data_IF_220929751124
#
_entry.id   IF_220929751124
#
_cell.length_a   1.000
_cell.length_b   1.000
_cell.length_c   1.000
_cell.angle_alpha   90.00
_cell.angle_beta   90.00
_cell.angle_gamma   90.00
#
_symmetry.space_group_name_H-M   'P 1'
#
loop_
_entity.id
_entity.type
_entity.pdbx_description
1 polymer ?
#
# COMPACT_ATOMS: atom_id res chain seq x y z
N UNK A 1 -3.52 1.78 -13.73
CA UNK A 1 -4.21 1.14 -12.69
C UNK A 1 -3.97 2.31 -11.49
N UNK A 2 -5.07 3.13 -11.36
CA UNK A 2 -5.24 3.94 -10.53
C UNK A 2 -5.52 3.04 -8.96
N UNK A 3 -5.20 4.03 -7.76
CA UNK A 3 -5.26 2.93 -6.57
C UNK A 3 -6.45 3.38 -5.67
N UNK A 4 -7.57 3.02 -5.49
CA UNK A 4 -8.48 3.28 -4.72
C UNK A 4 -8.45 2.44 -4.21
N UNK A 5 -8.38 3.04 -2.93
CA UNK A 5 -8.45 2.93 -1.22
C UNK A 5 -9.78 2.84 -0.64
N UNK A 6 -10.89 3.87 -1.48
CA UNK A 6 -11.72 4.06 -0.58
C UNK A 6 -12.95 2.90 0.10
N UNK A 7 -12.92 1.42 -1.08
CA UNK A 7 -13.53 0.56 -0.47
C UNK A 7 -13.00 -0.56 0.68
N UNK A 8 -11.71 -0.18 1.38
CA UNK A 8 -11.45 -0.61 2.13
C UNK A 8 -10.97 -0.12 3.78
N UNK A 9 -12.26 0.93 3.58
CA UNK A 9 -12.66 1.60 4.64
C UNK A 9 -11.66 1.60 5.82
N UNK A 10 -10.35 2.05 5.09
CA UNK A 10 -8.69 2.36 6.02
C UNK A 10 -9.20 4.34 6.63
N UNK A 11 -10.51 4.78 6.14
CA UNK A 11 -10.60 6.27 6.35
C UNK A 11 -12.03 5.95 6.84
N UNK A 12 -11.77 6.18 8.13
CA UNK A 12 -13.26 5.90 9.05
C UNK A 12 -13.63 7.33 9.15
N UNK A 13 -14.52 7.83 8.96
CA UNK A 13 -14.93 9.34 8.99
C UNK A 13 -15.73 9.62 10.31
N UNK A 14 -15.83 8.49 11.01
CA UNK A 14 -16.27 8.23 12.51
C UNK A 14 -15.35 8.51 13.38
N UNK A 15 -15.48 9.55 14.70
CA UNK A 15 -14.63 9.49 15.67
C UNK A 15 -15.03 8.62 16.43
N UNK A 16 -13.66 7.98 16.50
CA UNK A 16 -13.46 6.33 17.38
C UNK A 16 -12.33 6.59 18.57
N UNK A 17 -12.07 7.68 18.80
CA UNK A 17 -11.33 7.89 19.66
C UNK A 17 -11.91 8.82 20.68
N UNK A 18 -12.51 8.76 22.35
CA UNK A 18 -12.83 9.26 23.32
C UNK A 18 -12.33 9.41 24.15
N UNK A 19 -12.94 10.14 25.19
CA UNK A 19 -12.46 10.18 26.19
C UNK A 19 -10.60 10.88 26.49
N UNK A 20 -10.57 10.34 28.00
CA UNK A 20 -9.19 11.43 27.91
C UNK A 20 -8.20 11.56 26.85
N UNK A 21 -7.81 10.87 26.03
CA UNK A 21 -6.91 10.76 24.76
C UNK A 21 -7.47 12.14 23.88
N UNK A 22 -8.59 12.10 24.29
CA UNK A 22 -9.34 13.25 23.06
C UNK A 22 -9.36 14.69 23.41
N UNK A 23 -9.22 14.75 24.81
CA UNK A 23 -9.03 15.78 25.67
C UNK A 23 -8.16 16.21 25.61
N UNK A 24 -6.45 15.41 26.26
CA UNK A 24 -5.50 15.87 25.66
C UNK A 24 -5.18 16.27 24.26
N UNK A 25 -5.65 15.43 23.57
CA UNK A 25 -5.55 16.37 22.01
C UNK A 25 -6.12 17.57 22.07
N UNK A 26 -7.14 17.74 22.06
CA UNK A 26 -8.08 19.13 21.73
C UNK A 26 -7.23 20.30 22.70
N UNK A 27 -6.78 19.83 24.25
CA UNK A 27 -6.31 20.91 24.70
C UNK A 27 -4.93 21.53 23.95
N UNK A 28 -3.69 20.19 23.26
CA UNK A 28 -2.51 20.77 22.47
C UNK A 28 -3.14 21.32 21.37
N UNK A 29 -4.05 20.91 20.65
CA UNK A 29 -4.53 21.26 18.98
C UNK A 29 -4.84 23.02 19.34
N UNK A 30 -5.76 23.68 20.28
CA UNK A 30 -6.04 24.56 20.80
C UNK A 30 -5.32 25.37 20.82
N UNK A 31 -3.99 24.87 21.06
CA UNK A 31 -2.59 26.31 21.47
C UNK A 31 -2.17 26.57 20.37
N UNK A 32 -2.68 25.74 19.14
CA UNK A 32 -2.11 26.23 17.32
C UNK A 32 -3.21 27.01 16.73
N UNK A 33 -2.27 27.76 15.88
CA UNK A 33 -2.84 28.30 14.76
C UNK A 33 -3.03 27.76 14.07
N UNK A 34 -4.28 28.03 12.92
CA UNK A 34 -3.99 27.52 11.87
C UNK A 34 -2.79 26.99 10.95
N UNK A 35 -1.97 27.94 10.41
CA UNK A 35 -0.96 27.98 10.25
C UNK A 35 0.32 27.27 10.22
N UNK A 36 0.33 27.51 11.92
CA UNK A 36 0.99 26.24 12.63
C UNK A 36 0.88 24.85 12.80
N UNK A 37 -0.60 24.51 12.93
CA UNK A 37 -1.36 23.54 12.51
C UNK A 37 -0.72 22.66 10.82
N UNK A 38 -0.85 23.63 10.19
CA UNK A 38 -0.71 23.25 8.76
C UNK A 38 1.09 22.90 8.52
N UNK A 39 1.22 23.26 8.88
CA UNK A 39 3.24 23.10 9.18
C UNK A 39 3.72 21.56 9.66
N UNK A 40 2.83 21.60 11.30
CA UNK A 40 3.38 20.58 11.53
C UNK A 40 2.64 19.15 11.44
N UNK A 41 1.59 19.67 10.28
CA UNK A 41 1.02 17.58 9.56
C UNK A 41 1.99 17.92 8.43
N UNK A 42 2.74 18.88 7.68
CA UNK A 42 3.44 18.61 6.74
C UNK A 42 4.61 17.42 6.33
N UNK A 43 4.95 17.04 5.91
CA UNK A 43 5.58 15.55 5.91
C UNK A 43 6.48 15.60 4.69
N UNK A 44 7.84 15.99 4.86
CA UNK A 44 8.50 15.91 3.09
C UNK A 44 8.95 14.73 2.57
N UNK A 45 8.84 14.34 1.47
CA UNK A 45 9.25 12.92 0.62
C UNK A 45 10.23 12.42 1.26
N UNK A 46 11.97 13.24 1.47
CA UNK A 46 12.77 13.01 2.07
C UNK A 46 12.41 12.18 3.48
N UNK A 47 12.09 13.18 4.35
CA UNK A 47 11.49 12.90 5.68
C UNK A 47 10.55 11.13 5.95
N UNK A 48 9.78 10.83 4.73
CA UNK A 48 9.07 9.90 4.64
C UNK A 48 10.25 8.45 4.24
N UNK A 49 10.98 9.08 3.63
CA UNK A 49 12.19 7.86 3.48
C UNK A 49 12.89 7.67 4.00
N UNK A 50 13.39 8.38 5.25
CA UNK A 50 14.15 8.22 6.39
C UNK A 50 13.43 7.49 7.04
N UNK A 51 12.38 7.41 7.61
CA UNK A 51 11.21 6.57 8.22
C UNK A 51 11.03 5.30 8.02
N UNK A 52 11.07 5.28 6.36
CA UNK A 52 10.51 4.05 5.74
C UNK A 52 12.26 3.15 5.72
N UNK A 53 13.31 3.80 4.86
CA UNK A 53 14.37 3.00 5.72
C UNK A 53 14.72 2.22 7.19
N UNK A 54 14.17 2.89 8.01
CA UNK A 54 14.28 2.73 9.42
C UNK A 54 13.38 1.63 9.76
N UNK A 55 12.31 1.44 9.29
CA UNK A 55 10.89 0.97 9.60
C UNK A 55 10.97 -0.51 8.81
N UNK A 56 11.42 -0.36 7.82
CA UNK A 56 11.15 -1.19 6.89
C UNK A 56 12.64 -1.79 6.04
N UNK A 57 12.82 -3.47 7.06
CA UNK A 57 14.43 -3.87 6.39
C UNK A 57 14.22 -4.23 4.81
N UNK A 58 13.13 -4.43 4.10
CA UNK A 58 12.93 -5.44 2.93
C UNK A 58 13.08 -4.05 1.35
N UNK A 59 14.21 -3.96 1.01
CA UNK A 59 14.40 -2.94 -0.32
C UNK A 59 13.77 -2.81 -1.01
N UNK A 60 12.93 -4.25 -1.35
CA UNK A 60 11.39 -3.99 -2.59
C UNK A 60 10.23 -3.36 -2.09
N UNK A 61 10.34 -3.37 -0.56
CA UNK A 61 8.98 -2.57 0.34
C UNK A 61 8.52 -1.56 0.29
N UNK A 62 10.24 -0.78 0.40
CA UNK A 62 10.43 0.38 0.37
C UNK A 62 10.29 1.45 -0.94
N UNK A 63 11.42 0.83 -2.25
CA UNK A 63 10.48 1.09 -3.46
C UNK A 63 9.54 0.75 -4.29
N UNK A 64 8.56 -0.10 -3.94
CA UNK A 64 7.39 -0.42 -3.86
C UNK A 64 6.42 0.91 -3.40
N UNK A 65 6.55 1.58 -2.22
CA UNK A 65 6.12 2.59 -1.14
C UNK A 65 6.53 4.00 -1.95
N UNK A 66 7.90 4.18 -2.10
CA UNK A 66 8.23 5.34 -3.25
C UNK A 66 7.54 5.52 -4.34
N UNK A 67 7.61 4.61 -5.30
CA UNK A 67 6.80 3.96 -6.42
C UNK A 67 5.40 4.69 -6.49
N UNK A 68 4.79 4.45 -5.58
CA UNK A 68 3.27 4.78 -4.99
C UNK A 68 3.22 5.99 -4.64
N UNK A 69 4.09 7.00 -3.84
CA UNK A 69 4.46 7.97 -3.48
C UNK A 69 4.78 8.94 -4.70
N UNK A 70 5.40 8.79 -5.62
CA UNK A 70 6.11 9.38 -7.10
C UNK A 70 4.71 9.52 -7.83
N UNK A 71 3.73 8.47 -7.89
CA UNK A 71 2.68 8.34 -8.55
C UNK A 71 1.50 9.00 -8.06
N UNK A 72 1.76 9.19 -7.00
CA UNK A 72 0.13 10.34 -6.48
C UNK A 72 0.72 11.53 -6.32
N UNK A 73 1.46 11.93 -6.03
CA UNK A 73 2.59 13.33 -6.38
C UNK A 73 2.05 13.62 -7.50
N UNK A 74 2.23 12.75 -8.58
CA UNK A 74 2.40 13.43 -10.50
C UNK A 74 0.79 13.48 -10.58
N UNK A 75 0.02 12.19 -9.96
CA UNK A 75 -1.37 12.18 -10.75
C UNK A 75 -2.65 12.89 -10.13
N UNK A 76 -1.98 13.47 -8.99
CA UNK A 76 -3.20 13.92 -8.05
C UNK A 76 -3.70 13.39 -7.48
N UNK A 77 -4.22 12.32 -7.84
CA UNK A 77 -5.43 11.45 -7.63
C UNK A 77 -5.54 11.23 -5.88
N UNK A 78 -6.93 11.69 -4.89
CA UNK A 78 -6.87 11.66 -4.01
C UNK A 78 -7.34 10.23 -3.09
N UNK A 79 -6.29 9.08 -3.42
CA UNK A 79 -6.37 7.73 -3.32
C UNK A 79 -6.29 7.70 -1.34
N UNK A 80 -5.55 8.58 -0.63
CA UNK A 80 -5.22 8.40 0.30
C UNK A 80 -6.13 9.30 1.47
N UNK A 81 -7.14 9.93 1.05
CA UNK A 81 -8.20 11.00 1.30
C UNK A 81 -7.93 10.60 3.39
N UNK A 82 -7.82 11.33 4.01
CA UNK A 82 -8.03 12.90 3.72
C UNK A 82 -6.35 13.43 3.69
N UNK A 83 -5.73 12.11 3.81
CA UNK A 83 -4.24 12.63 3.43
C UNK A 83 -3.97 13.05 1.38
N UNK A 84 -3.14 13.79 1.73
CA UNK A 84 -2.90 14.05 0.36
C UNK A 84 -1.25 14.37 0.11
N UNK A 85 -0.89 13.97 -1.14
CA UNK A 85 0.58 13.60 -1.44
C UNK A 85 0.15 15.50 -2.49
N UNK A 86 1.49 16.92 -2.31
CA UNK A 86 1.10 17.88 -3.29
C UNK A 86 1.92 17.43 -4.37
N UNK A 87 2.13 18.08 -5.07
CA UNK A 87 3.39 17.92 -6.51
C UNK A 87 4.41 18.17 -5.98
N UNK A 88 4.76 18.93 -5.19
CA UNK A 88 5.94 19.77 -4.35
C UNK A 88 6.65 18.22 -3.23
N UNK A 89 5.49 17.19 -3.51
CA UNK A 89 6.18 15.95 -2.96
C UNK A 89 6.33 15.98 -1.16
N UNK A 90 5.16 17.04 -0.90
CA UNK A 90 4.82 16.98 0.45
C UNK A 90 3.80 16.07 0.91
N UNK A 91 3.62 15.30 2.07
CA UNK A 91 2.16 14.62 2.79
C UNK A 91 1.91 15.61 3.78
N UNK A 92 0.23 15.75 3.19
CA UNK A 92 -0.30 16.77 4.03
C UNK A 92 -1.66 16.30 4.02
N UNK A 93 -2.40 16.92 4.99
CA UNK A 93 -4.22 16.97 5.29
C UNK A 93 -4.62 17.96 4.62
N UNK A 94 -5.39 17.68 3.87
CA UNK A 94 -6.48 18.49 3.44
C UNK A 94 -7.23 19.68 4.35
N UNK A 95 -7.01 20.88 3.72
CA UNK A 95 -7.20 21.61 4.78
C UNK A 95 -8.86 21.88 5.13
N UNK A 96 -9.57 21.10 4.80
CA UNK A 96 -11.11 21.08 5.12
C UNK A 96 -10.97 20.16 6.05
N UNK A 97 -10.73 19.28 6.33
CA UNK A 97 -10.24 18.62 7.69
C UNK A 97 -9.41 18.78 8.69
N UNK A 98 -8.45 20.11 8.70
CA UNK A 98 -8.10 20.80 9.60
C UNK A 98 -8.77 21.39 10.47
N UNK A 99 -10.17 21.83 9.91
CA UNK A 99 -11.38 22.58 11.00
C UNK A 99 -12.05 21.05 11.76
N UNK A 100 -11.31 20.28 11.91
CA UNK A 100 -12.17 19.15 12.32
C UNK A 100 -11.12 18.34 13.34
N UNK A 101 -10.58 18.62 14.49
CA UNK A 101 -10.00 18.30 15.77
C UNK A 101 -10.15 16.77 16.07
N UNK A 102 -11.35 16.41 16.16
CA UNK A 102 -12.01 15.36 16.81
C UNK A 102 -11.86 14.13 15.65
N UNK A 103 -11.80 14.80 14.26
CA UNK A 103 -11.41 13.87 13.04
C UNK A 103 -10.21 13.44 13.00
N UNK A 104 -8.79 14.50 13.11
CA UNK A 104 -7.66 14.38 13.31
C UNK A 104 -6.96 13.55 14.11
N UNK A 105 -7.69 13.82 15.43
CA UNK A 105 -7.58 12.93 16.26
C UNK A 105 -7.92 11.53 16.52
N UNK A 106 -8.99 11.07 15.29
CA UNK A 106 -9.06 9.62 15.26
C UNK A 106 -8.21 9.09 13.94
N UNK A 107 -8.02 9.56 13.42
CA UNK A 107 -7.04 9.69 12.01
C UNK A 107 -5.52 9.04 12.84
N UNK A 108 -5.31 9.85 13.64
CA UNK A 108 -3.60 10.02 14.51
C UNK A 108 -3.62 8.70 15.33
N UNK A 109 -4.68 8.92 16.45
CA UNK A 109 -4.96 7.38 17.07
C UNK A 109 -6.03 6.16 16.80
N UNK A 110 -6.40 6.45 16.34
CA UNK A 110 -7.75 5.42 16.28
C UNK A 110 -7.28 4.52 14.24
N UNK A 111 -6.95 5.07 13.77
CA UNK A 111 -6.41 4.66 12.73
C UNK A 111 -5.23 4.22 12.52
N UNK A 112 -4.44 4.84 13.11
CA UNK A 112 -2.79 4.52 13.59
C UNK A 112 -2.61 2.79 14.13
N UNK A 113 -3.55 2.36 14.95
CA UNK A 113 -3.74 1.30 15.78
C UNK A 113 -4.87 0.03 14.85
N UNK A 114 -5.65 0.54 14.33
CA UNK A 114 -5.78 -0.25 12.73
C UNK A 114 -5.29 -0.73 11.97
N UNK A 115 -4.51 0.27 11.40
CA UNK A 115 -3.84 -0.51 10.31
C UNK A 115 -2.56 -0.78 10.56
N UNK A 116 -1.72 -0.67 12.24
CA UNK A 116 -0.99 -1.31 12.42
C UNK A 116 -1.23 -3.06 12.66
N UNK A 117 -2.46 -3.23 13.22
CA UNK A 117 -3.13 -4.10 13.40
C UNK A 117 -3.29 -5.25 11.92
N UNK A 118 -3.92 -4.26 10.88
CA UNK A 118 -3.86 -4.65 9.96
C UNK A 118 -2.71 -5.52 9.12
N UNK A 119 -1.37 -4.32 8.98
CA UNK A 119 0.03 -4.55 8.97
C UNK A 119 0.72 -5.69 9.61
N UNK A 120 -0.05 -6.08 10.83
CA UNK A 120 0.41 -6.59 11.84
C UNK A 120 -0.46 -8.82 11.75
N UNK A 121 -1.38 -8.38 10.62
CA UNK A 121 -2.18 -9.68 10.86
C UNK A 121 -2.22 -9.96 9.06
N UNK A 122 -1.33 -8.87 8.38
CA UNK A 122 -1.16 -9.50 6.82
C UNK A 122 -0.25 -10.82 6.90
N UNK A 123 -0.86 -12.11 6.05
CA UNK A 123 -0.25 -13.13 5.82
C UNK A 123 1.10 -12.64 5.39
N UNK A 124 2.17 -13.06 6.77
CA UNK A 124 3.69 -13.34 6.34
C UNK A 124 4.50 -12.59 7.45
N UNK A 125 3.77 -11.33 8.09
CA UNK A 125 4.61 -10.70 8.67
C UNK A 125 4.89 -11.58 10.41
N UNK A 126 3.88 -12.05 10.31
CA UNK A 126 3.91 -12.85 11.47
C UNK A 126 4.92 -14.40 11.78
N UNK A 127 5.07 -14.44 10.49
CA UNK A 127 5.79 -15.69 10.12
C UNK A 127 7.02 -15.26 9.63
N UNK A 128 7.48 -14.10 9.82
CA UNK A 128 8.76 -13.80 9.42
C UNK A 128 9.68 -13.72 10.92
N UNK A 129 9.78 -15.21 11.49
CA UNK A 129 10.59 -15.64 12.79
C UNK A 129 12.13 -14.63 11.73
N UNK A 130 12.45 -13.84 12.63
CA UNK A 130 14.34 -13.72 12.54
C UNK A 130 15.13 -14.75 11.89
N UNK A 131 15.13 -15.83 10.91
CA UNK A 131 15.58 -16.65 10.13
C UNK A 131 15.29 -16.45 8.88
N UNK A 132 14.24 -15.73 8.46
CA UNK A 132 14.02 -15.32 6.94
C UNK A 132 14.51 -14.78 6.91
N UNK A 133 15.44 -14.99 5.70
CA UNK A 133 16.30 -13.46 4.86
C UNK A 133 15.41 -12.90 3.50
N UNK A 134 14.54 -13.33 3.79
CA UNK A 134 13.60 -12.88 2.50
C UNK A 134 12.04 -12.65 3.23
N UNK A 135 11.64 -10.57 2.79
CA UNK A 135 10.63 -10.54 3.18
C UNK A 135 9.44 -11.51 1.99
N UNK A 136 8.81 -11.46 3.38
CA UNK A 136 7.44 -12.04 2.73
C UNK A 136 6.35 -11.93 2.00
N UNK A 137 6.57 -10.28 1.44
CA UNK A 137 5.68 -10.06 0.08
C UNK A 137 7.04 -9.57 -1.01
N UNK A 138 7.76 -10.15 -0.85
CA UNK A 138 8.58 -10.23 -2.24
C UNK A 138 9.64 -11.80 -2.02
N UNK A 139 8.96 -12.84 -1.17
CA UNK A 139 9.45 -14.15 -1.70
C UNK A 139 8.61 -14.64 -2.54
N UNK A 140 9.61 -15.46 -3.36
CA UNK A 140 8.40 -16.44 -4.23
C UNK A 140 7.76 -17.17 -3.97
N UNK A 141 7.75 -18.08 -2.23
CA UNK A 141 6.55 -18.17 -1.69
C UNK A 141 4.89 -17.60 -1.05
N UNK A 142 5.56 -16.53 -1.46
CA UNK A 142 4.33 -15.32 -1.14
C UNK A 142 3.57 -14.80 -1.93
N UNK A 143 3.69 -15.64 -3.34
CA UNK A 143 3.21 -15.30 -4.65
C UNK A 143 1.91 -16.55 -4.43
N UNK A 144 2.16 -17.33 -3.60
CA UNK A 144 1.31 -18.26 -3.07
C UNK A 144 -0.08 -17.70 -1.78
N UNK A 145 0.61 -17.00 -1.53
CA UNK A 145 -0.26 -16.46 -0.07
C UNK A 145 -0.95 -15.20 -0.13
N UNK A 146 -0.09 -14.01 -1.22
CA UNK A 146 -1.43 -13.10 -1.67
C UNK A 146 -1.85 -13.02 -3.03
N UNK A 147 -1.94 -14.20 -3.49
CA UNK A 147 -3.28 -14.48 -4.03
C UNK A 147 -4.49 -14.82 -3.18
N UNK A 148 -4.50 -15.09 -1.73
CA UNK A 148 -5.15 -14.55 -0.99
C UNK A 148 -5.42 -13.90 -0.32
N UNK A 149 -5.28 -12.47 -0.39
CA UNK A 149 -6.76 -12.13 0.10
C UNK A 149 -7.27 -11.43 -1.26
N UNK A 150 -8.91 -11.28 -1.87
CA UNK A 150 -9.39 -10.66 -2.87
C UNK A 150 -8.73 -10.34 -4.41
N UNK A 151 -10.01 -11.00 -5.21
CA UNK A 151 -10.04 -10.67 -6.58
C UNK A 151 -8.53 -11.06 -7.96
N UNK A 152 -7.96 -11.94 -7.82
CA UNK A 152 -7.15 -12.76 -9.04
C UNK A 152 -6.49 -13.81 -8.88
N UNK A 153 -6.99 -14.63 -7.71
CA UNK A 153 -6.33 -16.56 -8.11
C UNK A 153 -7.71 -17.24 -8.42
N UNK A 154 -8.62 -16.12 -9.28
CA UNK A 154 -9.49 -17.13 -10.01
C UNK A 154 -9.10 -16.51 -11.36
N UNK A 155 -8.05 -15.92 -11.55
CA UNK A 155 -7.69 -14.76 -12.99
C UNK A 155 -7.92 -15.57 -14.08
N UNK A 156 -6.77 -16.78 -14.12
CA UNK A 156 -6.25 -17.78 -15.53
C UNK A 156 -7.49 -18.80 -15.77
N UNK A 157 -8.15 -19.66 -14.33
CA UNK A 157 -9.35 -20.61 -14.39
C UNK A 157 -10.30 -19.70 -14.88
N UNK A 158 -11.04 -18.65 -14.10
CA UNK A 158 -12.05 -18.17 -14.83
C UNK A 158 -11.63 -17.52 -15.73
N UNK A 159 -10.54 -17.17 -16.27
CA UNK A 159 -10.45 -16.62 -18.03
C UNK A 159 -10.68 -17.91 -18.49
N UNK A 160 -10.18 -19.04 -17.88
CA UNK A 160 -10.13 -20.48 -19.19
C UNK A 160 -11.49 -21.08 -19.01
N UNK A 161 -12.51 -20.50 -18.10
CA UNK A 161 -13.79 -21.44 -18.22
C UNK A 161 -14.86 -20.47 -18.71
N UNK A 162 -14.52 -19.25 -18.84
CA UNK A 162 -15.49 -17.85 -19.86
C UNK A 162 -14.62 -17.84 -21.17
N UNK A 163 -13.70 -18.60 -21.59
CA UNK A 163 -13.10 -19.01 -23.05
C UNK A 163 -14.00 -19.55 -23.80
N UNK A 164 -14.32 -19.40 -24.75
CA UNK A 164 -14.85 -20.42 -25.90
C UNK A 164 -13.85 -21.58 -26.50
N UNK A 165 -14.41 -22.57 -27.16
CA UNK A 165 -13.49 -23.79 -27.10
C UNK A 165 -12.60 -23.54 -28.48
N UNK A 166 -12.93 -22.82 -29.24
CA UNK A 166 -11.66 -22.31 -30.31
C UNK A 166 -10.71 -21.56 -29.81
N UNK A 167 -10.92 -20.65 -28.47
CA UNK A 167 -10.20 -19.98 -27.42
C UNK A 167 -9.00 -20.52 -27.02
N UNK A 168 -9.97 -21.92 -26.38
CA UNK A 168 -8.95 -22.57 -25.42
C UNK A 168 -7.92 -23.72 -26.62
N UNK A 169 -8.25 -24.11 -27.81
CA UNK A 169 -7.90 -24.68 -28.44
C UNK A 169 -6.58 -24.14 -28.92
N UNK A 170 -6.76 -22.66 -29.37
CA UNK A 170 -5.60 -21.88 -29.67
C UNK A 170 -4.77 -21.66 -28.55
N UNK A 171 -4.93 -21.19 -27.74
CA UNK A 171 -3.93 -20.98 -26.29
C UNK A 171 -2.93 -22.30 -25.57
N UNK A 172 -3.81 -23.55 -26.06
CA UNK A 172 -3.03 -24.67 -25.67
C UNK A 172 -1.93 -24.81 -26.49
N UNK A 173 -1.73 -24.50 -28.15
CA UNK A 173 -1.09 -24.82 -29.28
C UNK A 173 0.40 -23.85 -28.49
N UNK A 174 1.45 -24.61 -28.66
CA UNK A 174 3.03 -23.92 -28.38
C UNK A 174 3.19 -24.32 -29.66
N UNK A 175 3.67 -23.11 -30.44
CA UNK A 175 4.84 -23.01 -30.99
C UNK A 175 5.83 -23.34 -30.84
N UNK A 176 6.48 -24.47 -32.01
CA UNK A 176 7.68 -25.03 -32.07
C UNK A 176 8.93 -24.15 -31.91
N UNK A 177 8.83 -23.54 -33.14
CA UNK A 177 9.91 -22.27 -33.36
C UNK A 177 10.05 -21.42 -31.71
N UNK A 178 9.33 -21.03 -31.06
CA UNK A 178 9.32 -20.53 -29.68
C UNK A 178 9.41 -21.45 -28.99
N UNK A 179 9.01 -22.49 -28.70
CA UNK A 179 9.45 -23.73 -27.28
C UNK A 179 11.52 -23.33 -27.70
N UNK A 180 11.58 -23.88 -29.01
CA UNK A 180 12.96 -24.51 -29.07
C UNK A 180 13.83 -23.10 -28.92
N UNK A 181 13.56 -21.72 -29.33
CA UNK A 181 14.04 -21.02 -28.55
C UNK A 181 14.33 -20.23 -27.17
N UNK A 182 13.19 -21.01 -26.59
CA UNK A 182 12.84 -21.04 -25.20
C UNK A 182 14.07 -21.81 -24.89
N UNK A 183 14.10 -22.69 -25.01
CA UNK A 183 15.01 -23.90 -24.54
C UNK A 183 16.39 -23.59 -24.76
N UNK A 184 16.85 -23.64 -25.97
CA UNK A 184 18.22 -22.52 -25.94
C UNK A 184 18.16 -21.50 -25.63
N UNK A 185 18.05 -20.33 -25.31
CA UNK A 185 18.03 -19.56 -24.16
C UNK A 185 18.45 -19.76 -23.39
N UNK A 186 17.43 -20.75 -22.59
CA UNK A 186 17.63 -21.59 -21.16
C UNK A 186 18.79 -22.38 -21.12
N UNK A 187 19.05 -22.93 -22.15
CA UNK A 187 20.76 -24.25 -22.05
C UNK A 187 21.95 -23.38 -21.89
N UNK A 188 21.09 -21.75 -22.88
CA UNK A 188 22.94 -20.95 -23.25
C UNK A 188 23.15 -20.77 -21.42
N UNK A 189 22.04 -20.06 -20.67
CA UNK A 189 22.14 -19.23 -19.76
C UNK A 189 22.88 -20.42 -18.79
N UNK A 190 22.47 -21.57 -18.79
CA UNK A 190 22.84 -22.70 -17.55
C UNK A 190 23.88 -23.83 -18.03
N UNK A 191 24.73 -23.29 -19.18
CA UNK A 191 26.10 -23.96 -19.61
C UNK A 191 26.98 -23.12 -19.57
#
# INVERSE_FOLDING_TARGET
MVLDLSGLNLVCDNASVRGRQLEEFMKKYTVLDLEEVTQAFQVTYKHCLDILNQTIPCIGCRKSVERVFTDLSQSGYPALSPLVITPDGILTIQQDYLKWPNHLCSLLHGHSTKLNNLASSWPGRAKATRAARRCPLHSLDSARYLTRPLSYASGWRDAWDCMRNACKEQVVLIESCVLLATLETYLRKHR
#
